data_IF_867762196384
#
_entry.id   IF_867762196384
#
_cell.length_a   1.000
_cell.length_b   1.000
_cell.length_c   1.000
_cell.angle_alpha   90.00
_cell.angle_beta   90.00
_cell.angle_gamma   90.00
#
_symmetry.space_group_name_H-M   'P 1'
#
loop_
_entity.id
_entity.type
_entity.pdbx_description
1 polymer ?
#
# COMPACT_ATOMS: atom_id res chain seq x y z
N UNK A 1 -13.81 8.03 1.26
CA UNK A 1 -13.45 6.78 1.57
C UNK A 1 -13.38 5.52 0.82
N UNK A 2 -14.53 5.36 0.02
CA UNK A 2 -14.45 3.66 -1.18
C UNK A 2 -13.48 4.19 -2.08
N UNK A 3 -13.61 4.98 -3.05
CA UNK A 3 -12.60 5.64 -3.88
C UNK A 3 -11.48 5.85 -3.65
N UNK A 4 -10.70 6.56 -2.84
CA UNK A 4 -9.40 6.36 -2.53
C UNK A 4 -8.46 5.49 -1.81
N UNK A 5 -9.92 4.24 -1.25
CA UNK A 5 -8.82 2.99 -0.93
C UNK A 5 -9.07 2.34 -2.20
N UNK A 6 -9.79 2.63 -3.12
CA UNK A 6 -9.85 1.58 -4.51
C UNK A 6 -8.51 2.31 -5.15
N UNK A 7 -8.11 3.03 -5.27
CA UNK A 7 -6.72 4.23 -5.91
C UNK A 7 -5.35 3.39 -5.28
N UNK A 8 -5.21 3.48 -3.82
CA UNK A 8 -4.85 2.92 -2.80
C UNK A 8 -4.30 1.48 -3.19
N UNK A 9 -5.70 0.39 -3.46
CA UNK A 9 -5.15 -1.04 -3.67
C UNK A 9 -4.87 -0.73 -5.25
N UNK A 10 -5.49 0.14 -6.58
CA UNK A 10 -4.49 -0.45 -7.79
C UNK A 10 -2.86 0.40 -7.38
N UNK A 11 -2.68 1.48 -6.89
CA UNK A 11 -1.19 1.55 -6.73
C UNK A 11 -0.06 0.76 -5.79
N UNK A 12 -0.60 -0.16 -5.57
CA UNK A 12 0.22 -1.37 -4.48
C UNK A 12 0.29 -2.42 -5.35
N UNK A 13 -0.87 -2.80 -6.15
CA UNK A 13 -1.08 -4.07 -7.02
C UNK A 13 -0.14 -3.91 -8.14
N UNK A 14 0.16 -2.56 -8.70
CA UNK A 14 0.66 -1.77 -9.76
C UNK A 14 2.55 -2.07 -9.31
N UNK A 15 2.16 -1.38 -8.11
CA UNK A 15 3.74 -1.69 -7.83
C UNK A 15 4.34 -3.42 -7.25
N UNK A 16 3.63 -4.46 -6.82
CA UNK A 16 3.90 -5.59 -6.91
C UNK A 16 4.00 -6.60 -8.63
N UNK A 17 3.20 -5.96 -9.18
CA UNK A 17 3.37 -6.48 -10.73
C UNK A 17 4.56 -5.52 -11.48
N UNK A 18 4.98 -4.33 -10.95
CA UNK A 18 6.13 -4.19 -11.30
C UNK A 18 8.11 -4.57 -10.86
N UNK A 19 7.31 -4.00 -9.40
CA UNK A 19 8.63 -4.18 -8.61
C UNK A 19 9.01 -6.11 -8.34
N UNK A 20 8.04 -6.89 -8.26
CA UNK A 20 7.97 -7.92 -8.38
C UNK A 20 6.96 -8.37 -6.28
N UNK A 21 7.03 -9.37 -6.39
CA UNK A 21 6.49 -9.24 -5.03
C UNK A 21 7.33 -9.32 -3.47
N UNK A 22 6.61 -8.28 -2.22
CA UNK A 22 7.26 -8.44 -0.87
C UNK A 22 6.14 -9.29 -0.24
N UNK A 23 6.46 -10.05 0.87
CA UNK A 23 5.87 -10.36 1.85
C UNK A 23 4.96 -9.62 2.38
N UNK A 24 5.38 -8.49 2.88
CA UNK A 24 5.01 -7.29 4.08
C UNK A 24 3.84 -6.21 3.18
N UNK A 25 4.44 -6.36 1.63
CA UNK A 25 3.46 -5.97 0.94
C UNK A 25 2.47 -6.24 1.12
N UNK A 26 2.01 -7.85 0.36
CA UNK A 26 1.54 -8.79 -0.16
C UNK A 26 0.36 -8.45 1.52
N UNK A 27 0.68 -8.24 2.11
CA UNK A 27 0.07 -8.55 3.58
C UNK A 27 -0.69 -7.27 3.74
N UNK A 28 -0.16 -6.09 3.34
CA UNK A 28 -0.98 -4.66 3.47
C UNK A 28 -1.71 -4.57 2.57
N UNK A 29 -1.85 -4.76 1.36
CA UNK A 29 -2.65 -5.45 0.20
C UNK A 29 -3.65 -6.12 0.74
N UNK A 30 -3.42 -7.30 1.57
CA UNK A 30 -4.84 -8.56 1.85
C UNK A 30 -5.73 -7.26 3.01
N UNK A 31 -5.16 -6.90 3.56
CA UNK A 31 -5.77 -5.74 4.27
C UNK A 31 -6.49 -4.94 3.95
N UNK A 32 -6.34 -4.33 3.50
CA UNK A 32 -6.79 -2.78 2.37
C UNK A 32 -7.87 -3.46 1.75
N UNK A 33 -7.78 -4.79 1.29
CA UNK A 33 -8.83 -5.64 0.45
C UNK A 33 -10.19 -5.73 1.47
N UNK A 34 -9.74 -6.65 2.76
CA UNK A 34 -10.31 -6.29 3.80
C UNK A 34 -11.24 -5.28 3.92
N UNK A 35 -11.13 -4.48 4.22
CA UNK A 35 -11.26 -3.18 4.94
C UNK A 35 -12.28 -2.73 3.73
N UNK A 36 -11.68 -2.59 2.14
CA UNK A 36 -12.61 -2.53 1.50
C UNK A 36 -13.71 -3.46 0.83
N UNK A 37 -14.04 -4.55 1.19
CA UNK A 37 -15.22 -5.59 0.77
C UNK A 37 -15.92 -5.16 2.15
N UNK A 38 -15.08 -4.51 3.38
CA UNK A 38 -15.80 -4.23 4.61
C UNK A 38 -15.89 -5.70 5.74
N UNK A 39 -15.41 -6.56 5.37
CA UNK A 39 -14.84 -7.87 6.55
C UNK A 39 -13.98 -7.00 7.30
N UNK A 40 -13.48 -5.83 7.70
CA UNK A 40 -12.66 -5.31 8.32
C UNK A 40 -12.88 -3.73 8.36
N UNK A 41 -12.30 -3.30 8.85
CA UNK A 41 -12.38 -1.75 9.31
C UNK A 41 -11.05 -0.94 9.58
N UNK A 42 -10.36 -0.19 9.72
CA UNK A 42 -9.43 0.93 8.99
C UNK A 42 -9.20 1.54 10.99
N UNK A 43 -8.59 1.21 11.49
CA UNK A 43 -8.04 2.08 13.08
C UNK A 43 -6.84 2.23 12.51
N UNK A 44 -6.00 3.52 13.24
CA UNK A 44 -5.52 4.44 13.44
C UNK A 44 -4.05 3.47 13.53
N UNK A 45 -3.84 2.18 14.36
CA UNK A 45 -2.65 1.70 14.91
C UNK A 45 -2.59 0.74 13.19
N UNK A 46 -3.54 0.03 12.88
CA UNK A 46 -3.23 -0.82 11.40
C UNK A 46 -2.71 0.40 10.19
N UNK A 47 -3.86 1.31 10.18
CA UNK A 47 -3.51 2.66 9.35
C UNK A 47 -1.45 3.27 9.42
N UNK A 48 -1.22 3.21 10.41
CA UNK A 48 -0.03 3.43 10.75
C UNK A 48 1.53 2.65 10.65
N UNK A 49 0.95 1.23 10.84
CA UNK A 49 1.69 -0.25 10.39
C UNK A 49 1.64 -0.51 8.97
N UNK A 50 0.38 0.42 7.78
CA UNK A 50 0.09 0.48 6.91
C UNK A 50 1.37 1.43 5.85
N UNK A 51 1.25 2.67 6.43
CA UNK A 51 2.48 3.48 6.21
C UNK A 51 3.55 3.61 6.26
N UNK A 52 4.20 2.58 7.65
CA UNK A 52 5.53 2.47 8.00
C UNK A 52 6.03 0.99 6.40
N UNK A 53 4.82 0.37 6.50
CA UNK A 53 5.58 -0.80 5.22
C UNK A 53 5.28 -0.14 3.88
N UNK A 54 4.46 0.69 3.67
CA UNK A 54 4.28 1.41 2.17
C UNK A 54 5.92 1.97 2.39
N UNK A 55 6.48 2.71 2.97
CA UNK A 55 7.82 3.81 3.36
C UNK A 55 8.97 2.85 3.27
N UNK A 56 8.88 1.70 4.33
CA UNK A 56 10.17 0.64 4.12
C UNK A 56 10.18 -0.06 2.84
N UNK A 57 8.88 -0.63 2.08
CA UNK A 57 9.03 -1.07 1.18
C UNK A 57 9.65 -0.23 -0.53
N UNK A 58 9.19 0.91 -0.60
CA UNK A 58 9.44 2.06 -1.47
C UNK A 58 10.95 2.00 -1.34
N UNK A 59 11.37 2.68 0.16
CA UNK A 59 13.18 2.41 -0.02
C UNK A 59 13.72 1.37 -0.49
N UNK A 60 13.40 0.15 -0.08
CA UNK A 60 13.96 -1.19 -0.63
C UNK A 60 14.04 -1.08 -1.99
N UNK A 61 12.97 -0.69 -2.47
CA UNK A 61 12.28 -0.99 -4.19
C UNK A 61 13.03 -0.12 -5.01
N UNK A 62 13.61 1.30 -4.28
CA UNK A 62 14.17 2.24 -4.98
C UNK A 62 15.32 1.91 -5.15
N UNK A 63 16.24 1.40 -3.95
CA UNK A 63 18.01 0.49 -4.03
C UNK A 63 17.97 -0.14 -5.02
N UNK A 64 16.41 -1.43 -5.21
CA UNK A 64 16.68 -2.40 -6.74
C UNK A 64 16.93 -1.56 -7.39
N UNK A 65 16.63 -0.12 -7.83
CA UNK A 65 16.15 0.09 -9.12
C UNK A 65 14.96 0.24 -9.73
N UNK A 66 13.82 -0.61 -8.92
CA UNK A 66 12.48 -0.28 -9.57
C UNK A 66 11.80 1.43 -9.26
N UNK A 67 11.74 2.11 -10.84
CA UNK A 67 11.35 3.20 -10.84
C UNK A 67 9.51 3.61 -10.30
N UNK A 68 8.93 2.39 -10.36
CA UNK A 68 7.63 2.24 -9.87
C UNK A 68 7.56 2.11 -8.24
N UNK A 69 8.39 2.51 -7.54
CA UNK A 69 8.66 2.41 -5.63
C UNK A 69 7.97 3.59 -5.40
N UNK A 70 7.95 4.66 -6.23
CA UNK A 70 7.06 6.78 -6.00
C UNK A 70 5.34 5.83 -6.59
N UNK A 71 4.91 4.86 -6.68
CA UNK A 71 3.18 4.42 -6.66
C UNK A 71 3.28 4.04 -5.09
N UNK A 72 4.32 3.52 -4.02
CA UNK A 72 3.75 3.13 -2.93
C UNK A 72 3.90 4.96 -2.19
N UNK A 73 5.00 5.83 -2.46
CA UNK A 73 4.25 6.91 -1.99
C UNK A 73 3.10 7.72 -2.19
N UNK A 74 2.62 7.67 -3.33
CA UNK A 74 1.20 7.89 -3.38
C UNK A 74 0.07 7.38 -2.76
N UNK A 75 0.31 5.82 -2.60
CA UNK A 75 -0.70 5.26 -1.93
C UNK A 75 -0.64 5.85 -0.57
N UNK A 76 0.63 5.80 0.28
CA UNK A 76 1.03 6.74 1.31
C UNK A 76 0.07 7.96 1.54
N UNK A 77 0.46 8.41 0.38
CA UNK A 77 -0.59 9.99 0.85
C UNK A 77 -1.90 10.03 0.39
N UNK A 78 -2.32 8.82 -0.25
CA UNK A 78 -3.88 8.29 -0.10
C UNK A 78 -4.62 8.22 1.00
N UNK A 79 -3.84 6.92 1.71
CA UNK A 79 -3.84 6.84 2.93
C UNK A 79 -3.94 7.51 3.62
N UNK A 80 -3.23 8.41 4.03
CA UNK A 80 -3.33 9.33 5.03
C UNK A 80 -4.34 10.64 5.12
N UNK A 81 -4.82 10.66 4.14
CA UNK A 81 -6.02 11.25 3.55
C UNK A 81 -7.41 10.68 3.97
N UNK A 82 -7.47 9.48 4.20
CA UNK A 82 -8.85 8.72 4.57
C UNK A 82 -9.35 9.35 5.36
#
# INVERSE_FOLDING_TARGET
MRARLSDALVLIRTTLLSCGKHPRLEQVLAILEEVYEGVSYLDEETLEYIVEVLDEVAGIFKVRGCLDYHLLEQARDVLERL
#
